data_IF_616453851366
#
_entry.id   IF_616453851366
#
_cell.length_a   1.000
_cell.length_b   1.000
_cell.length_c   1.000
_cell.angle_alpha   90.00
_cell.angle_beta   90.00
_cell.angle_gamma   90.00
#
_symmetry.space_group_name_H-M   'P 1'
#
loop_
_entity.id
_entity.type
_entity.pdbx_description
1 polymer ?
#
# COMPACT_ATOMS: atom_id res chain seq x y z
N UNK A 1 -18.76 3.59 4.98
CA UNK A 1 -18.57 2.26 4.91
C UNK A 1 -17.04 1.80 5.18
N UNK A 2 -16.98 1.64 6.43
CA UNK A 2 -15.76 0.70 6.39
C UNK A 2 -15.33 -0.57 6.17
N UNK A 3 -15.14 -1.55 5.49
CA UNK A 3 -15.52 -2.89 5.21
C UNK A 3 -14.61 -3.30 6.70
N UNK A 4 -15.13 -4.18 7.18
CA UNK A 4 -15.00 -5.21 8.22
C UNK A 4 -13.60 -5.83 7.88
N UNK A 5 -12.24 -5.50 8.92
CA UNK A 5 -11.16 -6.06 8.71
C UNK A 5 -11.29 -7.55 8.80
N UNK A 6 -12.05 -8.00 9.50
CA UNK A 6 -11.96 -9.91 9.47
C UNK A 6 -12.68 -10.32 8.37
N UNK A 7 -13.70 -10.20 7.93
CA UNK A 7 -14.15 -10.24 6.48
C UNK A 7 -13.26 -10.30 5.80
N UNK A 8 -12.42 -8.64 5.60
CA UNK A 8 -11.48 -8.65 4.71
C UNK A 8 -10.06 -9.75 4.71
N UNK A 9 -9.50 -10.12 5.62
CA UNK A 9 -8.73 -10.94 6.21
C UNK A 9 -9.21 -12.47 5.71
N UNK A 10 -10.56 -12.63 6.07
CA UNK A 10 -10.89 -13.92 5.26
C UNK A 10 -11.12 -14.32 3.87
N UNK A 11 -11.68 -13.66 3.75
CA UNK A 11 -11.55 -12.95 2.07
C UNK A 11 -10.40 -13.37 1.05
N UNK A 12 -9.50 -12.57 1.52
CA UNK A 12 -7.58 -12.59 1.39
C UNK A 12 -7.55 -13.75 1.49
N UNK A 13 -7.37 -14.54 2.74
CA UNK A 13 -7.26 -16.08 3.07
C UNK A 13 -7.20 -17.30 1.97
N UNK A 14 -8.71 -17.08 1.50
CA UNK A 14 -9.98 -17.70 0.92
C UNK A 14 -8.94 -17.80 -0.73
N UNK A 15 -9.23 -16.28 -1.53
CA UNK A 15 -8.59 -15.96 -2.56
C UNK A 15 -7.31 -16.70 -2.49
N UNK A 16 -6.29 -16.57 -1.46
CA UNK A 16 -4.91 -16.55 -1.90
C UNK A 16 -4.99 -18.73 -1.67
N UNK A 17 -5.94 -19.17 -1.20
CA UNK A 17 -5.74 -20.89 -1.13
C UNK A 17 -6.35 -20.96 -2.06
N UNK A 18 -6.88 -20.43 -3.05
CA UNK A 18 -7.79 -20.65 -4.29
C UNK A 18 -6.79 -20.68 -5.14
N UNK A 19 -6.04 -19.31 -5.77
CA UNK A 19 -4.85 -19.64 -6.34
C UNK A 19 -3.32 -20.05 -5.61
N UNK A 20 -3.27 -20.59 -4.90
CA UNK A 20 -2.57 -21.79 -4.79
C UNK A 20 -2.40 -23.11 -5.62
N UNK A 21 -3.51 -23.55 -6.23
CA UNK A 21 -3.53 -24.53 -6.91
C UNK A 21 -3.76 -23.80 -8.43
N UNK A 22 -2.33 -24.29 -9.48
CA UNK A 22 -1.98 -24.32 -10.75
C UNK A 22 -3.31 -24.50 -11.68
N UNK A 23 -3.93 -25.15 -11.23
CA UNK A 23 -5.56 -25.79 -12.11
C UNK A 23 -6.00 -24.17 -12.13
N UNK A 24 -6.76 -24.18 -11.18
CA UNK A 24 -7.64 -23.03 -10.84
C UNK A 24 -6.78 -21.56 -11.82
N UNK A 25 -5.44 -21.66 -11.14
CA UNK A 25 -4.82 -20.25 -12.06
C UNK A 25 -4.75 -20.18 -13.21
N UNK A 26 -4.69 -21.05 -13.95
CA UNK A 26 -4.48 -21.23 -15.42
C UNK A 26 -5.67 -21.05 -15.83
N UNK A 27 -7.27 -21.58 -15.91
CA UNK A 27 -8.11 -21.51 -15.81
C UNK A 27 -8.25 -19.82 -16.09
N UNK A 28 -8.29 -19.23 -14.64
CA UNK A 28 -8.58 -18.36 -13.92
C UNK A 28 -7.79 -16.86 -15.36
N UNK A 29 -6.89 -17.66 -15.86
CA UNK A 29 -6.05 -16.56 -16.42
C UNK A 29 -6.36 -16.77 -18.05
N UNK A 30 -6.66 -18.01 -18.23
CA UNK A 30 -7.12 -18.32 -19.49
C UNK A 30 -8.75 -17.40 -19.99
N UNK A 31 -9.46 -17.54 -19.05
CA UNK A 31 -10.70 -17.02 -18.57
C UNK A 31 -10.42 -14.96 -19.46
N UNK A 32 -9.65 -14.51 -18.60
CA UNK A 32 -9.52 -13.42 -18.44
C UNK A 32 -8.41 -12.80 -19.95
N UNK A 33 -7.82 -13.86 -20.47
CA UNK A 33 -7.43 -13.37 -21.63
C UNK A 33 -8.57 -13.54 -22.87
N UNK A 34 -9.60 -14.34 -22.37
CA UNK A 34 -10.27 -14.59 -23.37
C UNK A 34 -11.18 -12.88 -23.57
N UNK A 35 -11.56 -13.05 -22.51
CA UNK A 35 -12.50 -11.26 -22.68
C UNK A 35 -11.04 -10.40 -22.89
N UNK A 36 -9.86 -10.65 -22.75
CA UNK A 36 -9.40 -9.03 -23.09
C UNK A 36 -9.09 -9.23 -24.84
N UNK A 37 -9.50 -10.84 -25.57
CA UNK A 37 -9.38 -10.57 -27.15
C UNK A 37 -11.14 -10.31 -27.51
N UNK A 38 -11.83 -10.51 -26.69
CA UNK A 38 -12.87 -9.94 -27.11
C UNK A 38 -13.49 -8.88 -27.94
N UNK A 39 -13.71 -9.09 -29.21
CA UNK A 39 -13.93 -7.69 -29.93
C UNK A 39 -15.05 -6.84 -28.71
N UNK A 40 -16.02 -7.01 -28.47
CA UNK A 40 -17.25 -6.36 -27.79
C UNK A 40 -16.49 -5.57 -26.43
N UNK A 41 -15.43 -5.72 -26.18
CA UNK A 41 -15.44 -5.47 -24.59
C UNK A 41 -13.65 -4.65 -25.16
N UNK A 42 -13.28 -5.16 -26.47
CA UNK A 42 -12.34 -4.04 -27.08
C UNK A 42 -12.99 -2.72 -27.60
N UNK A 43 -13.78 -2.74 -28.46
CA UNK A 43 -14.40 -1.69 -28.95
C UNK A 43 -15.81 -0.81 -27.51
N UNK A 44 -15.69 -1.31 -26.15
CA UNK A 44 -16.10 -0.40 -25.42
C UNK A 44 -14.96 0.09 -24.63
N UNK A 45 -14.29 -0.61 -24.58
CA UNK A 45 -12.53 0.14 -24.25
C UNK A 45 -12.28 1.38 -25.10
N UNK A 46 -12.02 1.35 -26.40
CA UNK A 46 -12.50 2.33 -27.44
C UNK A 46 -12.94 3.37 -27.61
N UNK A 47 -14.67 2.77 -27.36
CA UNK A 47 -15.53 4.20 -26.90
C UNK A 47 -14.92 5.03 -25.64
N UNK A 48 -14.94 3.93 -24.18
CA UNK A 48 -14.62 4.74 -23.40
C UNK A 48 -13.31 5.86 -23.20
N UNK A 49 -12.20 5.12 -24.38
CA UNK A 49 -11.41 6.48 -24.54
C UNK A 49 -11.08 7.35 -25.08
N UNK A 50 -12.53 7.45 -26.34
CA UNK A 50 -12.79 8.07 -27.00
C UNK A 50 -13.64 9.48 -26.72
N UNK A 51 -14.78 8.83 -25.53
CA UNK A 51 -15.47 9.91 -24.74
C UNK A 51 -14.67 10.43 -23.70
N UNK A 52 -13.50 9.79 -22.88
CA UNK A 52 -13.33 10.11 -21.85
C UNK A 52 -11.61 10.74 -21.50
N UNK A 53 -11.01 10.05 -22.23
CA UNK A 53 -9.14 9.43 -22.41
C UNK A 53 -8.92 10.99 -22.07
N UNK A 54 -9.55 12.19 -23.60
CA UNK A 54 -8.92 13.26 -23.42
C UNK A 54 -8.88 14.06 -22.07
N UNK A 55 -10.45 14.16 -21.50
CA UNK A 55 -10.36 14.67 -20.23
C UNK A 55 -9.76 13.66 -19.09
N UNK A 56 -9.69 12.53 -19.10
CA UNK A 56 -9.24 12.11 -18.10
C UNK A 56 -8.00 12.29 -17.70
N UNK A 57 -7.30 12.39 -19.17
CA UNK A 57 -5.52 12.74 -19.26
C UNK A 57 -5.38 14.18 -18.77
N UNK A 58 -6.02 15.20 -19.09
CA UNK A 58 -6.24 16.47 -18.68
C UNK A 58 -6.44 16.85 -17.09
N UNK A 59 -7.03 15.85 -16.55
CA UNK A 59 -7.85 16.10 -15.59
C UNK A 59 -6.78 15.43 -14.29
N UNK A 60 -5.72 14.87 -15.06
CA UNK A 60 -4.98 13.45 -13.93
C UNK A 60 -3.50 13.90 -14.07
N UNK A 61 -3.08 15.04 -15.05
CA UNK A 61 -1.53 14.86 -15.00
C UNK A 61 -1.19 16.59 -15.25
N UNK A 62 -2.01 17.44 -14.26
CA UNK A 62 -2.03 18.28 -13.53
C UNK A 62 -1.26 17.90 -12.21
N UNK A 63 -0.18 18.99 -12.11
CA UNK A 63 0.62 18.64 -10.54
C UNK A 63 0.27 18.87 -9.50
N UNK A 64 -1.61 19.67 -9.15
CA UNK A 64 -2.02 19.30 -7.84
C UNK A 64 -2.75 17.51 -8.36
N UNK A 65 -3.20 17.24 -9.25
CA UNK A 65 -3.29 16.23 -8.70
C UNK A 65 -2.59 14.78 -8.87
N UNK A 66 -1.22 15.11 -9.53
CA UNK A 66 -0.02 14.11 -9.20
C UNK A 66 0.25 14.47 -7.78
N UNK A 67 0.27 15.71 -7.39
CA UNK A 67 0.80 15.65 -6.17
C UNK A 67 -0.17 15.05 -5.24
N UNK A 68 -1.56 15.10 -5.05
CA UNK A 68 -2.52 14.10 -4.43
C UNK A 68 -2.41 12.62 -4.19
N UNK A 69 -1.77 12.24 -5.86
CA UNK A 69 -1.53 11.14 -5.86
C UNK A 69 -0.46 10.71 -5.41
N UNK A 70 0.79 11.50 -5.05
CA UNK A 70 2.22 10.96 -4.32
C UNK A 70 1.38 11.12 -3.05
N UNK A 71 0.96 12.06 -2.37
CA UNK A 71 0.66 11.81 -1.11
C UNK A 71 -0.46 10.49 -0.64
N UNK A 72 -1.39 10.26 -1.75
CA UNK A 72 -2.13 8.56 -1.50
C UNK A 72 -1.14 7.64 -1.19
N UNK A 73 0.00 7.69 -2.52
CA UNK A 73 0.44 6.41 -2.33
C UNK A 73 2.07 6.63 -0.93
N UNK A 74 2.12 7.77 -0.74
CA UNK A 74 2.84 7.45 0.26
C UNK A 74 2.14 7.27 1.80
N UNK A 75 0.78 7.84 1.79
CA UNK A 75 0.23 7.42 3.05
C UNK A 75 0.19 5.86 3.16
N UNK A 76 -0.28 5.10 1.61
CA UNK A 76 -0.47 3.45 1.75
C UNK A 76 1.06 2.82 1.63
N UNK A 77 2.15 3.55 1.31
CA UNK A 77 3.58 2.71 1.48
C UNK A 77 3.86 2.83 2.91
N UNK A 78 3.93 4.04 3.52
CA UNK A 78 4.58 4.38 4.57
C UNK A 78 3.85 4.58 5.33
N UNK A 79 2.38 4.10 5.48
CA UNK A 79 1.17 4.66 6.69
C UNK A 79 2.03 3.67 8.04
N UNK A 80 2.44 2.66 7.63
CA UNK A 80 3.19 2.00 9.32
C UNK A 80 4.36 2.85 9.72
N UNK A 81 5.39 3.52 9.06
CA UNK A 81 6.21 4.25 9.73
C UNK A 81 6.01 5.64 10.68
N UNK A 82 6.53 5.96 11.45
CA UNK A 82 6.39 7.21 11.85
C UNK A 82 6.76 8.64 11.28
N UNK A 83 6.13 9.38 11.46
CA UNK A 83 6.23 10.27 10.85
C UNK A 83 7.96 10.93 10.29
N UNK A 84 8.34 11.15 11.97
CA UNK A 84 9.58 11.36 12.38
C UNK A 84 10.53 10.69 11.23
N UNK A 85 10.37 9.06 11.42
CA UNK A 85 11.26 7.98 10.61
C UNK A 85 11.25 8.39 9.54
N UNK A 86 10.39 8.79 8.68
CA UNK A 86 9.99 8.65 7.43
C UNK A 86 11.00 8.76 6.69
N UNK A 87 11.95 10.11 6.73
CA UNK A 87 12.83 10.46 6.03
C UNK A 87 14.22 9.69 5.81
N UNK A 88 14.14 8.92 6.95
CA UNK A 88 15.44 7.88 7.48
C UNK A 88 14.84 6.62 6.45
N UNK A 89 13.81 6.25 6.44
CA UNK A 89 13.23 4.76 5.94
C UNK A 89 13.63 5.56 4.09
N UNK A 90 13.13 6.64 3.46
CA UNK A 90 13.51 6.92 2.29
C UNK A 90 15.00 6.74 2.10
N UNK A 91 15.71 7.02 2.71
CA UNK A 91 17.58 6.87 2.66
C UNK A 91 17.83 5.67 2.39
N UNK A 92 17.31 4.84 3.95
CA UNK A 92 17.42 3.37 4.23
C UNK A 92 16.95 2.52 2.63
N UNK A 93 15.90 2.94 2.27
CA UNK A 93 15.49 2.29 1.09
C UNK A 93 16.23 2.23 -0.25
N UNK A 94 16.39 3.62 -0.69
CA UNK A 94 17.33 3.49 -1.55
C UNK A 94 18.90 2.55 -1.41
N UNK A 95 19.09 2.94 -0.06
CA UNK A 95 20.31 2.10 -0.08
C UNK A 95 20.17 0.64 -0.18
N UNK A 96 19.21 -0.12 0.61
CA UNK A 96 19.61 -1.26 1.43
C UNK A 96 18.15 -1.81 0.88
N UNK A 97 17.36 -1.44 0.02
CA UNK A 97 15.98 -2.03 -0.02
C UNK A 97 15.09 -1.80 0.55
N UNK A 98 14.06 -2.58 0.37
CA UNK A 98 12.50 -1.95 0.82
C UNK A 98 12.31 -2.99 2.23
N UNK A 99 12.65 -4.13 2.16
CA UNK A 99 12.60 -5.25 3.13
C UNK A 99 14.04 -4.88 4.01
N UNK A 100 14.50 -4.47 4.01
CA UNK A 100 15.91 -3.93 4.79
C UNK A 100 15.81 -2.68 5.63
N UNK A 101 15.67 -2.07 5.08
CA UNK A 101 15.02 -0.55 5.80
C UNK A 101 14.06 -0.74 6.17
N UNK A 102 12.65 -1.15 5.93
CA UNK A 102 11.53 -1.47 7.23
C UNK A 102 11.87 -2.27 8.77
N UNK A 103 12.97 -3.46 7.90
CA UNK A 103 13.56 -3.82 9.60
C UNK A 103 14.40 -2.96 10.43
N UNK A 104 14.94 -2.10 9.56
CA UNK A 104 15.88 -1.02 10.35
C UNK A 104 15.02 -0.16 11.56
N UNK A 105 14.15 0.02 10.46
CA UNK A 105 13.13 1.62 10.89
C UNK A 105 12.16 0.40 12.17
N UNK A 106 11.47 -0.45 11.99
CA UNK A 106 11.26 -1.20 12.99
C UNK A 106 11.48 -1.57 14.83
N UNK A 107 13.21 -1.78 14.15
CA UNK A 107 14.07 -1.71 15.20
C UNK A 107 14.19 -0.57 16.25
N UNK A 108 14.46 0.43 14.94
CA UNK A 108 14.38 2.04 15.62
C UNK A 108 13.39 2.27 16.89
N UNK A 109 12.20 2.17 15.76
CA UNK A 109 10.81 1.93 17.09
C UNK A 109 10.84 1.42 17.86
N UNK A 110 11.62 0.09 18.26
CA UNK A 110 11.36 -0.59 19.54
C UNK A 110 12.46 0.11 20.17
N UNK A 111 13.37 0.63 19.76
CA UNK A 111 14.66 1.24 20.55
C UNK A 111 14.37 2.28 21.69
N UNK A 112 13.26 3.59 20.48
CA UNK A 112 12.85 4.72 21.05
C UNK A 112 11.58 4.08 22.15
N UNK A 113 10.72 3.33 21.70
CA UNK A 113 9.50 3.02 22.68
C UNK A 113 10.19 2.21 24.25
N UNK A 114 11.18 1.71 23.90
CA UNK A 114 12.52 1.31 25.16
C UNK A 114 12.42 2.73 26.16
N UNK A 115 13.14 3.49 25.48
CA UNK A 115 13.71 4.86 25.73
C UNK A 115 12.54 5.58 25.99
N UNK A 116 11.53 5.66 25.64
CA UNK A 116 10.37 6.53 26.29
C UNK A 116 10.20 5.76 27.27
N UNK A 117 9.30 4.41 27.68
CA UNK A 117 9.32 3.70 28.72
C UNK A 117 9.77 4.04 29.81
N UNK A 118 11.46 4.27 29.67
CA UNK A 118 12.61 4.42 30.69
C UNK A 118 12.64 5.86 31.18
N UNK A 119 12.16 6.47 30.32
CA UNK A 119 11.76 8.16 30.60
C UNK A 119 10.70 8.55 31.48
N UNK A 120 9.28 7.94 31.10
CA UNK A 120 8.14 7.63 31.53
C UNK A 120 8.73 7.27 33.51
N UNK A 121 9.12 6.28 33.31
CA UNK A 121 9.07 5.76 35.03
C UNK A 121 10.44 6.31 35.86
N UNK A 122 11.64 6.98 34.76
CA UNK A 122 11.96 8.24 35.64
C UNK A 122 11.58 8.90 36.21
N UNK A 123 10.28 9.67 35.67
CA UNK A 123 9.58 10.46 35.50
C UNK A 123 8.54 10.72 36.92
N UNK A 124 8.20 9.16 36.97
CA UNK A 124 7.13 8.90 37.82
C UNK A 124 7.59 8.78 39.02
N UNK A 125 9.06 8.23 39.45
CA UNK A 125 9.73 7.99 40.64
C UNK A 125 10.06 9.62 41.29
N UNK A 126 10.26 10.44 40.45
CA UNK A 126 10.51 12.01 40.65
C UNK A 126 9.24 12.51 41.05
N UNK A 127 8.32 11.93 40.62
CA UNK A 127 6.53 12.74 40.99
C UNK A 127 5.77 12.35 42.35
N UNK A 128 6.82 10.45 42.72
CA UNK A 128 6.61 9.94 43.90
C UNK A 128 7.12 10.64 44.78
N UNK A 129 8.58 11.00 45.00
CA UNK A 129 9.31 11.11 46.16
C UNK A 129 8.99 12.96 46.20
#
# INVERSE_FOLDING_TARGET
MHADPHRAAKVSASLKARFADPEFKARHMERLMAVHKDPVVIEIRRESGRRYGAANIATTRTPEARAKAGRSIRQTRSGWCPIDLRPLYIKLRNTFGAAEARRMIEDQMRTDARRAAAAIAKSIERLAA
#
